data_IF_045812579457
#
_entry.id   IF_045812579457
#
_cell.length_a   1.000
_cell.length_b   1.000
_cell.length_c   1.000
_cell.angle_alpha   90.00
_cell.angle_beta   90.00
_cell.angle_gamma   90.00
#
_symmetry.space_group_name_H-M   'P 1'
#
loop_
_entity.id
_entity.type
_entity.pdbx_description
1 polymer ?
#
# COMPACT_ATOMS: atom_id res chain seq x y z
N UNK A 1 -12.74 -7.25 -21.74
CA UNK A 1 -11.49 -7.71 -21.14
C UNK A 1 -11.57 -8.57 -19.84
N UNK A 2 -10.74 -9.64 -19.47
CA UNK A 2 -10.68 -9.82 -18.75
C UNK A 2 -9.22 -9.18 -17.67
N UNK A 3 -9.45 -9.39 -15.99
CA UNK A 3 -8.06 -8.65 -15.72
C UNK A 3 -7.31 -9.73 -15.75
N UNK A 4 -5.77 -9.49 -16.24
CA UNK A 4 -4.87 -10.13 -16.36
C UNK A 4 -4.05 -11.53 -15.38
N UNK A 5 -4.18 -10.83 -14.53
CA UNK A 5 -4.30 -10.86 -12.80
C UNK A 5 -4.83 -10.72 -11.46
N UNK A 6 -5.22 -11.67 -10.86
CA UNK A 6 -6.30 -11.34 -9.92
C UNK A 6 -6.30 -10.87 -8.64
N UNK A 7 -4.83 -11.27 -8.58
CA UNK A 7 -4.41 -10.82 -6.65
C UNK A 7 -3.16 -10.17 -6.47
N UNK A 8 -3.71 -8.83 -5.92
CA UNK A 8 -3.38 -7.69 -5.37
C UNK A 8 -2.29 -7.55 -4.20
N UNK A 9 -1.20 -7.07 -4.42
CA UNK A 9 -0.54 -6.66 -3.60
C UNK A 9 -0.58 -5.17 -3.39
N UNK A 10 -1.11 -4.33 -2.81
CA UNK A 10 -0.96 -2.80 -2.38
C UNK A 10 -0.58 -2.32 -1.59
N UNK A 11 0.13 -0.92 -1.50
CA UNK A 11 0.48 -0.09 -0.47
C UNK A 11 -0.08 0.99 -0.86
N UNK A 12 -0.62 1.76 0.55
CA UNK A 12 -1.08 2.87 0.96
C UNK A 12 -0.36 3.71 1.87
N UNK A 13 -0.64 5.10 1.59
CA UNK A 13 0.36 6.20 2.50
C UNK A 13 -1.08 6.68 3.18
N UNK A 14 -1.01 6.99 4.53
CA UNK A 14 -1.46 7.59 5.28
C UNK A 14 -1.30 9.53 5.16
N UNK A 15 -2.32 10.44 4.75
CA UNK A 15 -2.04 11.62 4.76
C UNK A 15 -1.90 12.07 6.02
N UNK A 16 -2.11 11.64 7.49
CA UNK A 16 -2.65 11.89 7.87
C UNK A 16 -0.81 11.68 8.88
N UNK A 17 -0.26 10.42 8.70
CA UNK A 17 0.91 10.49 9.39
C UNK A 17 1.62 9.89 8.62
N UNK A 18 1.64 9.34 7.69
CA UNK A 18 2.50 9.58 6.01
C UNK A 18 2.97 7.94 6.46
N UNK A 19 2.35 7.22 7.23
CA UNK A 19 2.76 5.87 7.25
C UNK A 19 2.45 4.60 6.28
N UNK A 20 3.12 3.96 6.14
CA UNK A 20 2.69 2.87 5.00
C UNK A 20 1.77 1.84 5.36
N UNK A 21 0.55 1.17 4.56
CA UNK A 21 0.00 0.03 4.60
C UNK A 21 -0.09 -0.53 3.92
N UNK A 22 0.46 -1.85 4.00
CA UNK A 22 0.23 -2.85 3.46
C UNK A 22 -0.79 -4.11 3.20
N UNK A 23 -1.58 -4.36 1.84
CA UNK A 23 -2.41 -5.12 1.59
C UNK A 23 -2.64 -5.84 1.01
N UNK A 24 -3.50 -6.92 0.98
CA UNK A 24 -3.56 -7.80 -0.13
C UNK A 24 -5.04 -8.00 -0.19
N UNK A 25 -5.37 -8.12 -1.63
CA UNK A 25 -7.20 -8.10 -1.91
C UNK A 25 -7.11 -8.17 -3.28
N UNK A 26 -8.53 -8.75 -3.81
CA UNK A 26 -8.56 -9.56 -5.26
C UNK A 26 -9.74 -8.23 -5.95
N UNK A 27 -9.99 -7.16 -5.09
CA UNK A 27 -10.74 -6.18 -5.55
C UNK A 27 -10.10 -4.84 -4.92
N UNK A 28 -9.52 -4.28 -5.58
CA UNK A 28 -8.45 -3.29 -5.10
C UNK A 28 -9.63 -2.08 -5.23
N UNK A 29 -10.55 -1.61 -5.84
CA UNK A 29 -11.19 -0.59 -6.11
C UNK A 29 -11.97 -0.82 -4.72
N UNK A 30 -12.55 -1.96 -4.45
CA UNK A 30 -13.33 -1.63 -3.18
C UNK A 30 -12.93 -1.48 -1.70
N UNK A 31 -11.52 -2.30 -1.95
CA UNK A 31 -10.64 -2.01 -0.68
C UNK A 31 -10.46 -0.91 -0.40
N UNK A 32 -9.61 -0.01 -1.78
CA UNK A 32 -9.44 1.58 -1.77
C UNK A 32 -10.54 2.29 -0.89
N UNK A 33 -12.10 2.03 -1.29
CA UNK A 33 -13.07 2.74 -1.29
C UNK A 33 -13.03 2.38 0.76
N UNK A 34 -12.94 1.02 1.23
CA UNK A 34 -13.06 0.93 2.49
C UNK A 34 -12.25 1.42 3.05
N UNK A 35 -10.86 1.73 2.62
CA UNK A 35 -10.18 2.31 3.37
C UNK A 35 -10.73 3.63 3.74
N UNK A 36 -10.84 4.27 2.60
CA UNK A 36 -11.47 5.86 2.70
C UNK A 36 -12.00 6.25 3.36
N UNK A 37 -13.56 5.23 3.54
CA UNK A 37 -14.42 5.26 3.89
C UNK A 37 -14.76 5.36 5.34
N UNK A 38 -13.77 4.69 6.28
CA UNK A 38 -13.58 4.04 7.82
C UNK A 38 -14.33 3.22 7.79
N UNK A 39 -14.40 1.86 7.24
CA UNK A 39 -15.05 0.94 7.22
C UNK A 39 -13.86 -0.24 7.44
N UNK A 40 -12.67 0.44 7.30
CA UNK A 40 -11.88 -0.86 7.37
C UNK A 40 -11.33 -0.33 8.88
N UNK A 41 -11.64 -1.37 9.81
CA UNK A 41 -11.40 -1.17 11.29
C UNK A 41 -9.16 -1.00 11.78
N UNK A 42 -8.53 -1.30 10.18
CA UNK A 42 -6.93 -1.16 10.80
C UNK A 42 -6.42 -0.26 10.61
N UNK A 43 -7.26 0.70 9.08
CA UNK A 43 -7.31 2.25 8.84
C UNK A 43 -7.97 3.18 8.79
N UNK A 44 -9.26 2.61 9.71
CA UNK A 44 -10.40 4.00 9.93
C UNK A 44 -9.42 5.51 10.68
N UNK A 45 -8.86 5.23 11.73
CA UNK A 45 -8.08 6.23 12.63
C UNK A 45 -6.92 7.44 11.78
N UNK A 46 -6.64 6.25 10.46
CA UNK A 46 -5.11 6.74 9.80
C UNK A 46 -5.50 7.68 7.92
N UNK A 47 -7.06 7.59 7.98
CA UNK A 47 -7.63 8.22 7.00
C UNK A 47 -7.40 9.73 6.79
N UNK A 48 -7.02 10.27 5.68
CA UNK A 48 -7.16 9.35 4.17
C UNK A 48 -6.39 8.68 3.75
N UNK A 49 -5.80 8.04 2.56
CA UNK A 49 -5.03 7.08 2.27
C UNK A 49 -4.97 7.11 0.72
N UNK A 50 -3.89 7.40 -0.08
CA UNK A 50 -3.53 7.47 -1.42
C UNK A 50 -3.14 6.13 -1.71
N UNK A 51 -3.24 5.52 -2.73
CA UNK A 51 -2.54 4.58 -3.27
C UNK A 51 -1.11 5.16 -4.17
N UNK A 52 -0.31 4.27 -3.47
CA UNK A 52 1.29 4.66 -3.77
C UNK A 52 2.25 3.59 -4.73
N UNK A 53 1.26 2.27 -4.89
CA UNK A 53 1.83 0.76 -5.05
C UNK A 53 1.12 -0.10 -5.21
N UNK A 54 1.53 -0.47 -5.90
CA UNK A 54 0.32 -1.71 -6.12
C UNK A 54 1.24 -3.15 -7.47
N UNK A 55 1.09 -4.31 -6.74
CA UNK A 55 1.05 -5.30 -8.01
C UNK A 55 0.46 -5.98 -8.21
N UNK A 56 0.19 -7.31 -8.96
CA UNK A 56 -0.43 -8.28 -9.38
C UNK A 56 0.22 -9.39 -9.39
N UNK A 57 -0.13 -10.48 -9.08
CA UNK A 57 0.29 -11.57 -9.08
C UNK A 57 -1.09 -13.11 -9.89
N UNK A 58 -0.49 -14.20 -10.31
CA UNK A 58 -1.52 -15.11 -10.82
C UNK A 58 -1.64 -16.00 -10.19
N UNK A 59 -0.54 -15.99 -8.60
CA UNK A 59 -0.94 -17.33 -8.25
C UNK A 59 -1.18 -16.35 -6.55
N UNK A 60 -2.29 -16.98 -5.94
CA UNK A 60 -2.65 -16.23 -4.19
C UNK A 60 -1.51 -16.02 -3.51
N UNK A 61 -0.77 -17.52 -3.47
CA UNK A 61 0.17 -18.08 -2.73
C UNK A 61 1.58 -16.59 -2.75
N UNK A 62 2.19 -16.80 -3.75
CA UNK A 62 2.96 -15.98 -4.19
C UNK A 62 2.80 -14.55 -3.66
N UNK A 63 0.85 -13.65 -4.38
CA UNK A 63 1.48 -12.71 -3.93
C UNK A 63 0.94 -12.71 -2.07
N UNK A 64 0.65 -13.48 -1.44
CA UNK A 64 0.76 -13.61 -0.07
C UNK A 64 1.62 -13.61 0.85
N UNK A 65 2.51 -14.11 -0.29
CA UNK A 65 4.25 -14.11 0.26
C UNK A 65 4.62 -13.00 0.18
N UNK A 66 4.40 -12.04 -0.71
CA UNK A 66 5.04 -10.61 -1.45
C UNK A 66 4.23 -9.87 0.10
N UNK A 67 3.30 -9.87 0.42
CA UNK A 67 2.12 -9.05 1.65
C UNK A 67 3.56 -9.15 2.17
N UNK A 68 3.42 -10.74 2.53
CA UNK A 68 4.38 -10.48 4.40
C UNK A 68 5.88 -9.41 4.30
N UNK A 69 6.45 -10.37 3.08
CA UNK A 69 7.76 -9.47 3.06
C UNK A 69 7.91 -7.82 3.13
N UNK A 70 6.91 -7.43 2.49
CA UNK A 70 6.74 -6.10 2.79
C UNK A 70 6.33 -5.60 4.15
N UNK A 71 5.87 -6.38 4.55
CA UNK A 71 5.83 -5.65 6.24
C UNK A 71 6.55 -5.96 6.83
N UNK A 72 8.13 -6.58 6.56
CA UNK A 72 9.41 -6.73 7.83
C UNK A 72 9.94 -5.28 7.12
N UNK A 73 10.66 -5.27 7.98
CA UNK A 73 11.55 -4.02 8.14
C UNK A 73 12.31 -3.90 6.81
N UNK A 74 13.39 -5.16 6.28
CA UNK A 74 13.79 -5.09 4.83
C UNK A 74 12.72 -4.50 4.04
N UNK A 75 11.42 -5.51 3.91
CA UNK A 75 10.92 -5.01 2.81
C UNK A 75 10.24 -3.41 2.93
N UNK A 76 10.30 -3.10 3.64
CA UNK A 76 9.50 -1.25 3.93
C UNK A 76 10.60 -0.62 3.53
N UNK A 77 12.24 -0.57 3.93
CA UNK A 77 13.32 0.04 3.45
C UNK A 77 13.42 -0.79 1.64
N UNK A 78 12.86 -1.69 1.38
CA UNK A 78 13.02 -1.87 0.00
C UNK A 78 12.01 -0.87 -0.52
N UNK A 79 10.62 -0.93 -0.09
CA UNK A 79 9.65 -0.13 -0.46
C UNK A 79 9.97 1.39 -1.03
N UNK A 80 10.64 2.01 0.33
CA UNK A 80 10.71 3.38 0.27
C UNK A 80 11.83 4.01 -0.57
N UNK A 81 13.11 2.74 -1.09
CA UNK A 81 14.00 2.92 -2.24
C UNK A 81 13.18 2.78 -3.10
N UNK A 82 12.22 1.85 -3.71
CA UNK A 82 11.48 1.79 -4.89
C UNK A 82 10.31 3.31 -5.21
N UNK A 83 10.07 3.69 -4.37
CA UNK A 83 9.24 4.90 -3.82
C UNK A 83 9.84 6.27 -3.54
N UNK A 84 10.77 6.30 -4.02
CA UNK A 84 11.62 7.85 -3.41
C UNK A 84 10.91 8.56 -4.12
N UNK A 85 10.53 8.53 -5.33
CA UNK A 85 10.30 9.98 -6.13
C UNK A 85 8.53 9.91 -6.08
N UNK A 86 7.69 8.54 -5.56
CA UNK A 86 6.32 8.93 -5.59
C UNK A 86 5.83 9.07 -4.16
N UNK A 87 6.54 8.75 -3.21
CA UNK A 87 6.37 8.76 -1.97
C UNK A 87 6.45 10.61 -0.67
N UNK A 88 5.37 11.59 -0.70
CA UNK A 88 5.87 12.64 -0.44
C UNK A 88 7.17 12.39 0.50
N UNK A 89 7.49 14.21 0.30
CA UNK A 89 8.92 14.16 1.31
C UNK A 89 8.76 14.69 2.78
N UNK A 90 8.45 14.18 3.85
CA UNK A 90 8.11 15.57 5.28
C UNK A 90 8.67 16.43 4.66
N UNK A 91 8.02 17.82 5.14
CA UNK A 91 8.57 19.20 5.09
C UNK A 91 9.97 19.61 5.60
N UNK A 92 10.00 18.61 6.96
CA UNK A 92 11.41 19.20 7.46
C UNK A 92 12.50 19.05 6.55
N UNK A 93 12.33 17.48 5.62
CA UNK A 93 13.39 17.19 4.78
C UNK A 93 13.91 18.38 4.07
N UNK A 94 13.22 19.30 4.17
CA UNK A 94 13.59 19.99 2.90
C UNK A 94 14.54 21.42 3.31
N UNK A 95 15.02 21.12 4.62
CA UNK A 95 15.24 22.41 5.00
C UNK A 95 17.39 22.00 4.58
N UNK A 96 17.32 20.92 4.52
CA UNK A 96 18.51 19.81 3.77
C UNK A 96 18.65 21.05 2.41
#
# INVERSE_FOLDING_TARGET
MNMPLPYCVYVLQSAKDGGLYIGFTTDLMRRLKEHNSGTSAATACRQPFELVFCEYYRSKPDAQRREVYLKTSSGRRALKLMLQESLPRPPSSLSG
#
